data_IF_372712811861
#
_entry.id   IF_372712811861
#
_cell.length_a   1.000
_cell.length_b   1.000
_cell.length_c   1.000
_cell.angle_alpha   90.00
_cell.angle_beta   90.00
_cell.angle_gamma   90.00
#
_symmetry.space_group_name_H-M   'P 1'
#
loop_
_entity.id
_entity.type
_entity.pdbx_description
1 polymer ?
#
# COMPACT_ATOMS: atom_id res chain seq x y z
N UNK A 1 -31.33 24.83 -35.00
CA UNK A 1 -31.87 23.46 -35.90
C UNK A 1 -30.85 22.47 -35.89
N UNK A 2 -30.61 21.63 -34.70
CA UNK A 2 -30.03 20.16 -35.15
C UNK A 2 -31.34 19.50 -35.91
N UNK A 3 -30.84 18.31 -36.80
CA UNK A 3 -29.48 18.46 -37.32
C UNK A 3 -30.25 17.24 -38.81
N UNK A 4 -29.14 16.89 -39.95
CA UNK A 4 -29.02 16.05 -40.96
C UNK A 4 -27.85 15.47 -41.15
N UNK A 5 -27.65 14.17 -40.49
CA UNK A 5 -28.07 12.38 -40.91
C UNK A 5 -26.16 12.23 -41.18
N UNK A 6 -26.05 11.22 -40.62
CA UNK A 6 -24.50 10.20 -41.25
C UNK A 6 -24.26 9.51 -42.46
N UNK A 7 -25.06 10.41 -43.50
CA UNK A 7 -25.35 9.41 -44.62
C UNK A 7 -24.37 10.21 -46.14
N UNK A 8 -23.75 11.40 -45.74
CA UNK A 8 -23.03 12.23 -46.62
C UNK A 8 -21.68 12.10 -46.48
N UNK A 9 -21.17 10.82 -45.81
CA UNK A 9 -19.16 10.75 -45.66
C UNK A 9 -18.65 9.52 -46.47
N UNK A 10 -20.37 8.86 -47.38
CA UNK A 10 -19.75 7.70 -47.98
C UNK A 10 -19.03 7.96 -49.72
N UNK A 11 -18.57 8.92 -49.91
CA UNK A 11 -18.82 9.67 -51.46
C UNK A 11 -17.48 10.16 -51.42
N UNK A 12 -16.49 10.22 -50.51
CA UNK A 12 -15.31 10.53 -50.58
C UNK A 12 -14.14 8.84 -50.42
N UNK A 13 -14.31 8.26 -51.08
CA UNK A 13 -12.90 7.37 -50.98
C UNK A 13 -11.61 8.45 -50.96
N UNK A 14 -11.12 8.33 -49.63
CA UNK A 14 -9.31 9.05 -49.32
C UNK A 14 -9.30 7.81 -48.33
N UNK A 15 -8.15 7.32 -47.95
CA UNK A 15 -7.58 6.71 -46.76
C UNK A 15 -7.04 7.95 -46.38
N UNK A 16 -8.07 8.79 -45.29
CA UNK A 16 -7.18 9.81 -44.12
C UNK A 16 -6.92 9.42 -42.92
N UNK A 17 -5.94 8.98 -42.72
CA UNK A 17 -5.35 8.63 -41.12
C UNK A 17 -5.68 9.77 -40.10
N UNK A 18 -6.59 9.56 -39.43
CA UNK A 18 -6.95 10.28 -38.18
C UNK A 18 -5.97 10.33 -37.25
N UNK A 19 -4.92 10.09 -37.68
CA UNK A 19 -3.67 10.31 -35.77
C UNK A 19 -3.68 11.62 -35.75
N UNK A 20 -4.52 12.46 -36.39
CA UNK A 20 -3.92 14.05 -36.48
C UNK A 20 -5.29 15.26 -36.17
N UNK A 21 -6.20 14.78 -35.28
CA UNK A 21 -7.13 15.30 -34.54
C UNK A 21 -6.56 16.24 -33.74
N UNK A 22 -5.85 17.30 -34.12
CA UNK A 22 -5.96 19.13 -33.16
C UNK A 22 -6.67 19.04 -32.31
N UNK A 23 -6.11 19.38 -30.94
CA UNK A 23 -6.64 20.85 -30.14
C UNK A 23 -5.61 21.62 -30.28
N UNK A 24 -6.15 22.53 -31.51
CA UNK A 24 -5.12 24.17 -31.66
C UNK A 24 -6.48 24.78 -30.32
N UNK A 25 -5.78 25.48 -29.65
CA UNK A 25 -4.94 27.11 -30.19
C UNK A 25 -4.91 27.78 -28.91
N UNK A 26 -3.63 28.09 -28.74
CA UNK A 26 -3.65 29.95 -28.52
C UNK A 26 -1.97 30.14 -27.65
N UNK A 27 -1.38 30.84 -28.86
CA UNK A 27 0.58 31.16 -28.29
C UNK A 27 1.42 29.97 -28.47
N UNK A 28 1.70 30.15 -29.73
CA UNK A 28 3.65 30.21 -29.56
C UNK A 28 3.61 28.37 -30.17
N UNK A 29 4.17 28.11 -31.34
CA UNK A 29 4.42 26.73 -32.17
C UNK A 29 4.79 25.49 -31.13
N UNK A 30 3.97 24.86 -30.72
CA UNK A 30 4.12 23.40 -29.65
C UNK A 30 4.76 22.74 -31.13
N UNK A 31 5.67 22.37 -30.94
CA UNK A 31 6.57 21.55 -31.71
C UNK A 31 5.62 20.16 -31.85
N UNK A 32 5.16 19.03 -32.61
CA UNK A 32 4.73 17.92 -32.57
C UNK A 32 5.47 16.93 -31.46
N UNK A 33 4.35 16.20 -30.78
CA UNK A 33 4.87 15.34 -29.75
C UNK A 33 5.93 14.34 -30.05
N UNK A 34 6.11 13.67 -31.55
CA UNK A 34 7.03 12.99 -31.88
C UNK A 34 8.27 13.50 -32.05
N UNK A 35 8.41 14.78 -32.66
CA UNK A 35 9.57 15.81 -33.10
C UNK A 35 10.07 16.44 -30.95
N UNK A 36 9.61 16.22 -30.99
CA UNK A 36 9.40 16.67 -28.89
C UNK A 36 10.41 15.08 -28.04
N UNK A 37 9.61 13.97 -28.42
CA UNK A 37 10.35 12.94 -28.46
C UNK A 37 11.72 12.86 -28.37
N UNK A 38 11.52 12.93 -30.02
CA UNK A 38 13.28 12.86 -30.71
C UNK A 38 14.12 13.45 -30.11
N UNK A 39 13.70 14.77 -29.55
CA UNK A 39 14.39 15.89 -29.22
C UNK A 39 15.01 15.69 -28.07
N UNK A 40 13.84 15.09 -26.81
CA UNK A 40 13.73 14.98 -25.48
C UNK A 40 15.59 14.47 -24.80
N UNK A 41 16.39 14.64 -24.17
CA UNK A 41 17.83 14.39 -24.02
C UNK A 41 17.51 13.92 -22.28
N UNK A 42 16.64 15.03 -21.56
CA UNK A 42 16.62 14.89 -20.20
C UNK A 42 15.52 13.40 -19.26
N UNK A 43 15.28 12.94 -18.68
CA UNK A 43 13.88 12.51 -18.19
C UNK A 43 13.11 13.63 -17.79
N UNK A 44 13.24 14.81 -17.65
CA UNK A 44 12.76 15.62 -17.39
C UNK A 44 11.34 16.28 -19.16
N UNK A 45 12.22 15.59 -19.70
CA UNK A 45 11.40 16.25 -21.21
C UNK A 45 10.76 15.22 -21.35
N UNK A 46 11.42 13.87 -20.90
CA UNK A 46 10.69 12.47 -21.21
C UNK A 46 9.00 12.78 -20.84
N UNK A 47 9.19 13.14 -19.50
CA UNK A 47 8.42 13.27 -18.50
C UNK A 47 7.13 14.35 -18.86
N UNK A 48 7.72 15.44 -19.86
CA UNK A 48 6.81 16.19 -20.42
C UNK A 48 6.31 15.81 -21.59
N UNK A 49 7.18 14.79 -22.28
CA UNK A 49 6.04 14.36 -23.05
C UNK A 49 5.39 12.92 -23.07
N UNK A 50 5.52 12.49 -22.16
CA UNK A 50 4.40 11.52 -21.83
C UNK A 50 2.97 11.84 -21.24
N UNK A 51 3.03 13.12 -20.13
CA UNK A 51 2.40 13.31 -19.57
C UNK A 51 1.19 14.18 -20.68
N UNK A 52 2.01 14.82 -21.34
CA UNK A 52 0.92 15.02 -22.67
C UNK A 52 0.83 14.29 -24.26
N UNK A 53 1.20 13.00 -23.86
CA UNK A 53 0.60 12.26 -25.10
C UNK A 53 -0.62 11.70 -24.77
N UNK A 54 -1.53 11.16 -25.96
CA UNK A 54 -2.42 10.54 -25.30
C UNK A 54 -1.94 9.27 -25.01
N UNK A 55 -2.70 8.70 -23.88
CA UNK A 55 -2.80 7.52 -23.34
C UNK A 55 -2.71 5.93 -24.24
N UNK A 56 -1.99 5.30 -24.68
CA UNK A 56 -1.57 4.13 -25.62
C UNK A 56 -1.41 5.01 -26.60
N UNK A 57 -1.29 6.08 -27.25
CA UNK A 57 -0.69 6.04 -28.35
C UNK A 57 0.91 5.65 -28.93
N UNK A 58 1.62 5.63 -30.05
CA UNK A 58 2.51 5.21 -29.89
C UNK A 58 3.71 6.35 -29.20
N UNK A 59 3.62 7.22 -29.17
CA UNK A 59 4.48 8.35 -28.66
C UNK A 59 4.45 8.56 -27.06
N UNK A 60 3.39 7.90 -26.57
CA UNK A 60 2.59 7.66 -25.14
C UNK A 60 3.88 6.11 -24.93
N UNK A 61 3.84 5.23 -25.57
CA UNK A 61 4.65 4.08 -25.21
C UNK A 61 5.99 4.20 -25.34
N UNK A 62 6.37 4.81 -26.30
CA UNK A 62 7.60 4.87 -26.96
C UNK A 62 8.66 6.11 -25.59
N UNK A 63 7.53 6.95 -25.36
CA UNK A 63 7.89 7.46 -23.81
C UNK A 63 8.41 6.50 -22.74
N UNK A 64 7.38 6.38 -22.37
CA UNK A 64 7.33 5.06 -21.05
C UNK A 64 8.85 4.54 -21.45
N UNK A 65 8.77 3.58 -22.50
CA UNK A 65 10.32 3.09 -22.74
C UNK A 65 10.82 3.61 -22.68
N UNK A 66 11.76 4.54 -22.81
CA UNK A 66 12.56 5.58 -22.68
C UNK A 66 12.74 5.88 -21.20
N UNK A 67 11.65 6.39 -20.95
CA UNK A 67 11.63 6.41 -19.20
C UNK A 67 11.90 5.46 -18.72
N UNK A 68 11.46 4.37 -18.40
CA UNK A 68 11.89 2.94 -18.02
C UNK A 68 13.69 2.99 -18.35
N UNK A 69 14.34 3.17 -19.44
CA UNK A 69 15.60 2.66 -19.61
C UNK A 69 16.19 3.97 -19.14
N UNK A 70 16.18 5.25 -18.51
CA UNK A 70 16.95 6.61 -18.05
C UNK A 70 16.44 6.30 -16.73
N UNK A 71 15.73 5.42 -15.94
CA UNK A 71 15.18 5.13 -14.61
C UNK A 71 16.38 4.13 -14.21
N UNK A 72 16.72 2.93 -15.05
CA UNK A 72 17.51 2.33 -14.51
C UNK A 72 18.62 2.42 -14.76
N UNK A 73 19.20 3.52 -15.70
CA UNK A 73 20.67 3.86 -15.34
C UNK A 73 20.73 5.03 -14.46
N UNK A 74 19.97 5.59 -14.45
CA UNK A 74 20.09 6.39 -13.13
C UNK A 74 20.12 5.52 -11.37
N UNK A 75 19.33 4.44 -11.62
CA UNK A 75 19.43 3.38 -10.44
C UNK A 75 20.39 2.83 -10.42
N UNK A 76 21.27 2.61 -12.00
CA UNK A 76 22.94 2.08 -11.67
C UNK A 76 23.72 2.77 -10.63
N UNK A 77 23.40 4.44 -10.81
CA UNK A 77 24.41 4.97 -10.29
C UNK A 77 23.84 5.81 -8.73
N UNK A 78 22.51 5.50 -8.58
CA UNK A 78 22.01 5.94 -7.08
C UNK A 78 22.35 4.84 -5.74
N UNK A 79 23.45 5.79 -5.02
CA UNK A 79 23.65 5.43 -3.82
C UNK A 79 22.90 5.96 -2.70
N UNK A 80 22.00 7.28 -2.49
CA UNK A 80 21.30 8.01 -1.17
C UNK A 80 19.96 7.38 -1.99
N UNK A 81 19.10 7.62 -0.20
CA UNK A 81 17.59 6.98 -0.52
C UNK A 81 17.05 8.50 -1.44
N UNK A 82 17.59 9.58 -1.49
CA UNK A 82 16.74 10.84 -1.93
C UNK A 82 17.33 10.07 -3.45
N UNK A 83 18.24 9.71 -3.85
CA UNK A 83 17.94 9.83 -5.96
C UNK A 83 17.25 8.00 -5.53
N UNK A 84 17.06 7.63 -4.98
CA UNK A 84 16.27 6.11 -5.26
C UNK A 84 15.01 6.18 -5.20
N UNK A 85 14.43 7.35 -4.17
CA UNK A 85 13.11 7.75 -4.39
C UNK A 85 12.75 8.62 -5.56
N UNK A 86 13.37 9.27 -5.73
CA UNK A 86 13.57 10.19 -7.24
C UNK A 86 13.41 9.08 -8.13
N UNK A 87 14.11 8.01 -8.59
CA UNK A 87 13.92 7.18 -9.62
C UNK A 87 12.71 6.59 -9.17
N UNK A 88 12.29 6.15 -8.01
CA UNK A 88 11.02 4.95 -8.07
C UNK A 88 9.49 6.17 -8.44
N UNK A 89 9.81 7.43 -7.84
CA UNK A 89 9.15 8.17 -8.53
C UNK A 89 8.16 8.68 -9.95
N UNK A 90 9.97 8.74 -10.74
CA UNK A 90 9.84 9.17 -12.31
C UNK A 90 9.87 7.51 -12.93
N UNK A 91 9.70 6.45 -12.39
CA UNK A 91 9.42 5.02 -13.43
C UNK A 91 8.12 5.01 -13.41
N UNK A 92 7.98 4.10 -14.83
CA UNK A 92 6.51 3.54 -14.59
C UNK A 92 5.77 3.42 -13.65
N UNK A 93 4.18 3.10 -13.00
CA UNK A 93 4.10 2.67 -12.65
C UNK A 93 3.71 0.73 -13.11
N UNK A 94 4.44 -0.04 -12.03
CA UNK A 94 4.13 -1.62 -12.38
C UNK A 94 5.41 -1.88 -12.46
N UNK A 95 6.58 -1.06 -13.16
CA UNK A 95 7.57 -1.04 -13.58
C UNK A 95 8.75 -2.17 -13.56
N UNK A 96 9.97 -2.04 -13.90
CA UNK A 96 11.19 -2.85 -13.13
C UNK A 96 12.14 -2.01 -12.63
N UNK A 97 12.09 -0.94 -13.27
CA UNK A 97 12.83 0.25 -12.83
C UNK A 97 12.05 0.58 -10.99
N UNK A 98 10.86 0.74 -11.39
CA UNK A 98 10.44 0.83 -9.95
C UNK A 98 10.69 0.14 -8.63
N UNK A 99 10.34 -1.43 -9.40
CA UNK A 99 10.48 -2.55 -7.92
C UNK A 99 11.26 -2.11 -7.87
N UNK A 100 12.97 -2.01 -8.31
CA UNK A 100 13.97 -2.37 -8.31
C UNK A 100 14.88 -1.10 -7.36
N UNK A 101 14.08 0.04 -7.49
CA UNK A 101 14.29 1.26 -7.15
C UNK A 101 13.93 1.14 -5.73
N UNK A 102 12.34 0.41 -5.66
CA UNK A 102 11.82 0.31 -3.91
C UNK A 102 12.98 -0.67 -2.87
N UNK A 103 13.04 -1.80 -4.12
CA UNK A 103 14.08 -2.81 -3.43
C UNK A 103 15.13 -2.34 -2.73
N UNK A 104 15.76 -1.58 -3.34
CA UNK A 104 17.22 -0.86 -2.87
C UNK A 104 17.06 0.06 -1.53
N UNK A 105 15.92 1.19 -2.10
CA UNK A 105 15.62 1.82 -0.80
C UNK A 105 15.11 0.86 0.86
N UNK A 106 14.16 -0.22 0.92
CA UNK A 106 14.27 -1.27 1.60
C UNK A 106 15.80 -1.37 1.75
N UNK A 107 16.72 -2.09 1.48
CA UNK A 107 17.74 -2.42 1.96
C UNK A 107 18.74 -0.87 2.56
N UNK A 108 18.45 0.06 2.29
CA UNK A 108 19.57 1.68 2.36
C UNK A 108 18.55 1.93 4.01
N UNK A 109 17.31 1.82 3.82
CA UNK A 109 16.42 2.10 4.68
C UNK A 109 17.15 2.01 6.13
N UNK A 110 17.29 2.75 7.00
CA UNK A 110 17.97 2.53 8.48
C UNK A 110 16.95 3.07 9.57
N UNK A 111 15.96 4.45 9.37
CA UNK A 111 15.56 4.94 10.08
C UNK A 111 13.28 4.09 10.02
N UNK A 112 13.34 4.32 11.20
CA UNK A 112 11.95 3.71 11.07
C UNK A 112 10.72 4.63 10.12
N UNK A 113 11.01 5.69 9.67
CA UNK A 113 10.22 6.82 8.76
C UNK A 113 10.85 6.34 7.46
N UNK A 114 12.16 6.19 7.31
CA UNK A 114 12.01 5.52 6.00
C UNK A 114 11.45 4.30 5.68
N UNK A 115 11.03 3.32 6.54
CA UNK A 115 11.03 2.14 6.64
C UNK A 115 9.45 2.29 6.25
N UNK A 116 8.52 2.98 6.50
CA UNK A 116 7.36 3.29 6.86
C UNK A 116 6.84 3.88 5.51
N UNK A 117 7.28 4.63 5.02
CA UNK A 117 7.65 5.03 3.54
C UNK A 117 7.75 3.85 2.58
N UNK A 118 8.92 3.52 2.31
CA UNK A 118 8.94 1.91 1.60
C UNK A 118 7.60 1.47 1.54
N UNK A 119 6.94 0.85 2.76
CA UNK A 119 5.93 0.33 3.71
C UNK A 119 4.65 0.79 2.69
N UNK A 120 4.60 1.86 2.59
CA UNK A 120 3.19 2.53 2.47
C UNK A 120 3.32 2.45 0.69
N UNK A 121 4.46 2.24 -0.14
CA UNK A 121 4.92 2.24 -1.34
C UNK A 121 4.87 0.84 -1.91
N UNK A 122 5.26 0.06 -1.22
CA UNK A 122 5.16 -1.25 -1.54
C UNK A 122 3.55 -1.74 -1.98
N UNK A 123 4.05 -2.45 -2.85
CA UNK A 123 2.34 -3.73 -3.63
C UNK A 123 2.00 -4.16 -2.44
N UNK A 124 0.29 -3.98 -2.50
CA UNK A 124 -0.39 -5.05 -1.81
C UNK A 124 0.36 -6.12 -1.82
N UNK A 125 -0.06 -6.72 -0.74
CA UNK A 125 0.51 -8.31 -0.84
C UNK A 125 1.42 -8.77 -0.96
N UNK A 126 2.54 -7.80 -1.48
CA UNK A 126 3.71 -8.17 -1.64
C UNK A 126 4.97 -9.02 -0.71
N UNK A 127 6.13 -9.59 -1.12
CA UNK A 127 6.85 -10.31 0.13
C UNK A 127 7.36 -9.24 0.30
N UNK A 128 7.83 -7.97 -0.41
CA UNK A 128 8.64 -6.60 -0.20
C UNK A 128 8.03 -6.32 1.17
N UNK A 129 6.59 -5.90 1.00
CA UNK A 129 5.42 -5.18 1.74
C UNK A 129 6.20 -5.92 3.47
N UNK A 130 5.85 -7.62 3.36
CA UNK A 130 5.82 -8.44 4.64
C UNK A 130 7.02 -8.14 5.46
N UNK A 131 8.36 -8.14 4.26
CA UNK A 131 9.48 -7.93 4.56
C UNK A 131 10.02 -6.72 5.18
N UNK A 132 9.47 -5.20 4.59
CA UNK A 132 9.59 -4.28 5.51
C UNK A 132 8.85 -4.16 6.45
N UNK A 133 7.27 -4.50 6.63
CA UNK A 133 6.84 -4.87 8.57
C UNK A 133 7.67 -5.33 9.18
N UNK A 134 8.32 -6.51 8.44
CA UNK A 134 9.48 -7.35 9.44
C UNK A 134 10.27 -6.45 10.09
N UNK A 135 11.03 -6.02 9.24
CA UNK A 135 11.86 -4.91 9.41
C UNK A 135 11.68 -3.83 10.37
N UNK A 136 10.35 -3.32 10.30
CA UNK A 136 9.86 -2.41 11.28
C UNK A 136 9.63 -2.90 12.45
N UNK A 137 8.91 -4.07 12.48
CA UNK A 137 8.63 -4.68 14.01
C UNK A 137 9.74 -5.61 14.84
N UNK A 138 10.96 -5.95 14.26
CA UNK A 138 12.30 -5.92 14.56
C UNK A 138 12.67 -5.84 16.21
N UNK A 139 12.47 -4.31 15.87
CA UNK A 139 13.31 -3.36 17.25
C UNK A 139 12.12 -3.67 18.27
N UNK A 140 10.64 -3.43 18.05
CA UNK A 140 9.84 -3.20 18.72
C UNK A 140 9.22 -4.96 19.28
N UNK A 141 10.01 -4.39 20.60
CA UNK A 141 10.34 -5.85 22.00
C UNK A 141 9.42 -5.53 23.03
N UNK A 142 8.86 -4.53 23.43
CA UNK A 142 8.11 -3.47 24.48
C UNK A 142 6.89 -3.53 23.96
N UNK A 143 5.48 -3.49 24.79
CA UNK A 143 4.36 -3.34 24.81
C UNK A 143 4.05 -1.93 24.29
N UNK A 144 4.58 -1.04 25.38
CA UNK A 144 4.55 0.43 25.18
C UNK A 144 4.98 1.09 23.45
N UNK A 145 5.99 0.50 23.06
CA UNK A 145 6.69 0.46 21.40
C UNK A 145 5.77 -0.19 20.66
N UNK A 146 5.11 -1.34 21.05
CA UNK A 146 4.03 -1.37 20.04
C UNK A 146 2.90 -0.83 20.05
N UNK A 147 2.41 -0.83 21.15
CA UNK A 147 1.08 0.29 21.40
C UNK A 147 1.40 1.99 20.36
N UNK A 148 2.24 2.52 20.79
CA UNK A 148 2.71 3.92 19.94
C UNK A 148 2.23 2.93 18.48
N UNK A 149 3.50 2.39 18.10
CA UNK A 149 3.34 2.17 16.42
C UNK A 149 1.86 2.31 15.92
N UNK A 150 1.09 0.81 16.69
CA UNK A 150 -0.34 0.79 16.04
C UNK A 150 -1.05 1.82 16.06
N UNK A 151 -0.86 3.00 17.00
CA UNK A 151 -1.75 4.44 17.27
C UNK A 151 -0.86 5.23 16.01
N UNK A 152 0.27 5.04 15.38
CA UNK A 152 1.16 5.71 14.40
C UNK A 152 0.76 5.42 13.39
N UNK A 153 0.37 4.32 12.92
CA UNK A 153 -0.04 3.11 11.86
C UNK A 153 -1.52 3.57 10.83
N UNK A 154 -1.27 4.27 10.04
CA UNK A 154 -2.45 4.90 9.38
C UNK A 154 -3.33 3.87 8.54
N UNK A 155 -4.47 3.70 8.64
CA UNK A 155 -5.44 2.55 8.37
C UNK A 155 -4.80 1.78 7.09
N UNK A 156 -3.94 0.63 8.08
CA UNK A 156 -3.54 -0.62 7.25
C UNK A 156 -3.69 -1.77 7.95
N UNK A 157 -4.87 -2.43 7.49
CA UNK A 157 -5.53 -3.68 7.97
C UNK A 157 -4.39 -4.88 8.13
N UNK A 158 -3.36 -5.04 7.37
CA UNK A 158 -2.93 -6.51 7.47
C UNK A 158 -1.03 -5.50 8.49
N UNK A 159 -0.57 -4.34 8.44
CA UNK A 159 0.08 -3.58 9.61
C UNK A 159 -0.40 -3.80 10.94
N UNK A 160 -1.92 -3.53 11.02
CA UNK A 160 -2.57 -3.12 12.13
C UNK A 160 -2.75 -4.33 12.64
N UNK A 161 -3.04 -5.67 11.79
CA UNK A 161 -3.21 -6.99 12.53
C UNK A 161 -2.02 -7.63 12.93
N UNK A 162 -0.81 -7.42 12.11
CA UNK A 162 0.44 -8.14 12.86
C UNK A 162 0.95 -7.18 13.99
N UNK A 163 0.66 -6.09 14.27
CA UNK A 163 0.81 -5.43 15.19
C UNK A 163 0.57 -5.93 16.60
N UNK A 164 -1.34 -5.63 16.26
CA UNK A 164 -1.96 -6.54 17.34
C UNK A 164 -1.74 -7.69 17.46
N UNK A 165 -1.38 -8.42 16.54
CA UNK A 165 -1.10 -10.05 17.17
C UNK A 165 0.35 -9.82 18.17
N UNK A 166 1.43 -9.48 17.45
CA UNK A 166 2.59 -8.73 18.22
C UNK A 166 2.31 -8.40 20.07
N UNK A 167 1.37 -7.96 20.02
CA UNK A 167 0.99 -7.08 21.68
C UNK A 167 0.55 -8.05 22.46
N UNK A 168 -0.79 -8.61 21.45
CA UNK A 168 -1.19 -10.44 21.74
C UNK A 168 -0.22 -11.10 22.56
N UNK A 169 0.87 -11.33 22.13
CA UNK A 169 1.76 -12.49 22.49
C UNK A 169 2.50 -11.98 23.18
N UNK A 170 2.99 -11.01 23.55
CA UNK A 170 3.62 -10.37 24.73
C UNK A 170 2.62 -10.02 25.96
N UNK A 171 1.63 -9.73 25.78
CA UNK A 171 1.16 -9.54 26.58
C UNK A 171 0.32 -10.60 27.30
N UNK A 172 0.81 -10.56 28.98
CA UNK A 172 0.49 -11.35 29.93
C UNK A 172 -0.53 -10.91 31.19
N UNK A 173 -1.34 -10.46 30.71
CA UNK A 173 -2.22 -9.90 31.97
C UNK A 173 -3.43 -10.09 31.55
N UNK A 174 -4.39 -10.43 32.15
CA UNK A 174 -6.21 -10.09 32.01
C UNK A 174 -6.45 -8.98 31.60
N UNK A 175 -5.83 -8.46 32.57
CA UNK A 175 -6.62 -6.16 32.17
C UNK A 175 -5.69 -5.94 30.45
N UNK A 176 -4.62 -6.31 30.07
CA UNK A 176 -3.74 -5.74 29.26
C UNK A 176 -4.55 -6.33 28.04
N UNK A 177 -4.98 -7.88 28.33
CA UNK A 177 -5.28 -8.42 27.60
C UNK A 177 -6.86 -8.32 26.88
N UNK A 178 -7.68 -7.32 27.67
CA UNK A 178 -9.02 -6.70 27.60
C UNK A 178 -9.18 -5.72 26.68
N UNK A 179 -7.67 -5.23 26.52
CA UNK A 179 -7.16 -3.65 26.08
C UNK A 179 -6.88 -4.60 24.68
N UNK A 180 -6.44 -5.33 24.07
CA UNK A 180 -5.82 -6.11 23.38
C UNK A 180 -7.04 -6.43 23.18
N UNK A 181 -7.76 -7.14 23.41
CA UNK A 181 -9.72 -7.49 22.94
C UNK A 181 -10.42 -6.05 22.32
N UNK A 182 -10.28 -5.05 23.18
CA UNK A 182 -11.42 -3.73 23.07
C UNK A 182 -11.04 -3.29 21.77
N UNK A 183 -9.55 -3.41 21.77
CA UNK A 183 -8.82 -2.33 20.30
C UNK A 183 -9.25 -3.22 19.07
N UNK A 184 -8.94 -4.67 18.65
CA UNK A 184 -9.15 -5.58 18.07
C UNK A 184 -10.82 -5.91 17.29
N UNK A 185 -11.67 -5.83 18.43
CA UNK A 185 -13.09 -5.66 17.95
C UNK A 185 -13.35 -4.29 17.57
N UNK A 186 -12.72 -3.04 17.37
CA UNK A 186 -13.36 -1.88 17.10
C UNK A 186 -12.09 -2.02 15.23
N UNK A 187 -11.13 -2.46 15.07
CA UNK A 187 -10.36 -2.76 14.05
C UNK A 187 -10.48 -3.94 13.14
N UNK A 188 -11.98 -4.45 13.01
CA UNK A 188 -11.73 -5.62 12.19
C UNK A 188 -11.10 -6.67 11.90
N UNK A 189 -10.38 -7.10 13.46
CA UNK A 189 -9.47 -8.45 14.21
C UNK A 189 -10.38 -8.43 14.30
N UNK A 190 -11.17 -9.23 13.72
CA UNK A 190 -11.55 -10.31 14.60
C UNK A 190 -11.16 -11.52 15.19
N UNK A 191 -10.27 -12.43 14.19
CA UNK A 191 -9.48 -13.52 14.55
C UNK A 191 -8.59 -13.15 16.21
N UNK A 192 -8.21 -11.57 16.58
CA UNK A 192 -6.89 -11.34 17.38
C UNK A 192 -8.09 -11.10 18.40
N UNK A 193 -9.03 -10.60 18.42
CA UNK A 193 -10.28 -10.81 19.38
C UNK A 193 -10.74 -12.15 19.75
N UNK A 194 -11.31 -12.50 19.38
CA UNK A 194 -11.13 -14.38 19.61
C UNK A 194 -9.70 -15.22 20.51
N UNK A 195 -8.37 -14.86 20.38
CA UNK A 195 -7.33 -15.31 20.62
C UNK A 195 -6.98 -14.40 22.00
N UNK A 196 -7.47 -13.63 21.98
CA UNK A 196 -7.47 -12.29 23.35
C UNK A 196 -8.36 -13.00 24.10
N UNK A 197 -9.73 -13.17 24.09
CA UNK A 197 -10.79 -13.93 25.21
C UNK A 197 -10.24 -15.67 25.56
N UNK A 198 -9.73 -16.52 24.62
CA UNK A 198 -9.00 -17.64 24.59
C UNK A 198 -7.86 -17.26 25.84
N UNK A 199 -6.95 -16.29 25.65
CA UNK A 199 -6.19 -16.15 26.03
C UNK A 199 -6.47 -15.35 27.83
N UNK A 200 -7.62 -14.64 27.86
CA UNK A 200 -8.13 -14.45 28.75
C UNK A 200 -8.87 -15.07 29.86
N UNK A 201 -9.39 -15.99 29.35
CA UNK A 201 -10.01 -17.26 29.91
C UNK A 201 -9.17 -18.64 30.40
N UNK A 202 -7.85 -18.45 30.02
CA UNK A 202 -6.64 -19.17 30.48
C UNK A 202 -6.35 -18.45 31.65
N UNK A 203 -6.12 -17.49 31.54
CA UNK A 203 -5.23 -16.88 32.74
C UNK A 203 -5.86 -16.34 33.59
N UNK A 204 -7.22 -16.53 33.40
CA UNK A 204 -8.87 -15.99 34.76
C UNK A 204 -8.45 -16.42 35.89
N UNK A 205 -8.04 -15.58 37.03
CA UNK A 205 -8.27 -16.07 38.08
C UNK A 205 -9.35 -15.67 39.21
N UNK A 206 -9.91 -15.19 38.52
CA UNK A 206 -11.33 -14.25 39.04
C UNK A 206 -12.58 -14.90 38.41
N UNK A 207 -13.78 -15.10 39.02
CA UNK A 207 -14.81 -15.33 38.89
C UNK A 207 -15.68 -14.16 37.59
N UNK A 208 -15.16 -12.69 38.15
CA UNK A 208 -15.55 -11.78 37.01
C UNK A 208 -14.83 -11.65 35.81
N UNK A 209 -13.61 -11.97 35.65
CA UNK A 209 -13.06 -12.30 33.97
C UNK A 209 -13.92 -13.51 34.23
N UNK A 210 -14.26 -14.69 34.19
CA UNK A 210 -15.23 -15.63 33.48
C UNK A 210 -15.97 -15.28 33.21
N UNK A 211 -16.86 -14.59 34.00
CA UNK A 211 -18.04 -13.86 33.99
C UNK A 211 -18.05 -13.15 32.63
N UNK A 212 -16.76 -11.79 32.18
CA UNK A 212 -16.78 -10.90 31.33
C UNK A 212 -16.41 -11.76 29.66
N UNK A 213 -15.72 -12.84 30.12
CA UNK A 213 -15.20 -13.90 28.67
C UNK A 213 -16.46 -14.03 28.16
N UNK A 214 -17.69 -14.44 28.94
CA UNK A 214 -18.71 -15.43 28.33
C UNK A 214 -19.74 -14.21 27.65
N UNK A 215 -19.64 -12.89 28.73
CA UNK A 215 -20.91 -11.75 28.26
C UNK A 215 -19.93 -11.40 26.50
N UNK A 216 -19.02 -11.54 26.46
CA UNK A 216 -18.17 -11.02 25.49
C UNK A 216 -17.68 -12.09 23.88
N UNK A 217 -17.47 -13.23 24.33
CA UNK A 217 -18.04 -14.32 23.55
C UNK A 217 -18.79 -14.16 22.41
N UNK A 218 -18.75 -15.04 20.94
CA UNK A 218 -19.61 -15.34 20.30
C UNK A 218 -20.79 -16.30 21.16
N UNK A 219 -22.46 -15.76 20.39
CA UNK A 219 -22.84 -17.04 21.29
C UNK A 219 -23.12 -18.10 20.32
N UNK A 220 -22.86 -19.30 20.99
CA UNK A 220 -22.42 -20.87 20.77
C UNK A 220 -20.74 -21.13 20.32
N UNK A 221 -20.39 -19.96 20.79
CA UNK A 221 -19.01 -20.26 20.78
C UNK A 221 -18.11 -21.20 21.28
N UNK A 222 -17.20 -21.76 21.30
CA UNK A 222 -16.14 -22.84 21.86
C UNK A 222 -15.71 -21.67 23.13
N UNK A 223 -15.54 -21.02 22.86
CA UNK A 223 -14.98 -20.19 24.13
C UNK A 223 -16.45 -19.67 24.98
N UNK A 224 -17.51 -19.39 24.97
CA UNK A 224 -18.51 -19.33 25.66
C UNK A 224 -18.60 -20.52 26.33
N UNK A 225 -18.95 -22.08 25.90
CA UNK A 225 -18.96 -23.07 26.46
C UNK A 225 -17.89 -23.57 27.84
N UNK A 226 -16.94 -22.94 27.53
CA UNK A 226 -15.39 -22.91 28.10
C UNK A 226 -15.54 -22.01 28.98
N UNK A 227 -15.91 -20.71 29.10
CA UNK A 227 -16.26 -19.97 30.36
C UNK A 227 -17.30 -20.52 31.04
N UNK A 228 -18.41 -20.88 30.58
CA UNK A 228 -19.65 -21.51 31.85
C UNK A 228 -19.28 -22.06 32.30
N UNK A 229 -18.38 -23.08 31.39
CA UNK A 229 -17.66 -24.62 32.67
C UNK A 229 -17.01 -24.02 33.65
N UNK A 230 -15.97 -23.23 33.21
CA UNK A 230 -15.28 -22.23 34.04
C UNK A 230 -15.67 -21.76 35.17
N UNK A 231 -17.01 -20.88 34.91
CA UNK A 231 -17.94 -20.39 35.90
C UNK A 231 -18.35 -21.66 36.69
N UNK A 232 -18.78 -22.59 36.48
CA UNK A 232 -19.41 -23.83 37.37
C UNK A 232 -18.62 -24.25 38.29
N UNK A 233 -17.25 -24.13 37.79
CA UNK A 233 -16.23 -24.68 38.00
C UNK A 233 -15.76 -24.14 39.36
N UNK A 234 -15.94 -23.27 39.46
CA UNK A 234 -15.57 -21.72 40.19
C UNK A 234 -16.50 -21.65 41.58
N UNK A 235 -17.70 -22.52 41.21
CA UNK A 235 -18.37 -21.81 42.62
C UNK A 235 -18.98 -23.28 43.00
#
# INVERSE_FOLDING_TARGET
MKPKTYADCEALGGKHDLSSFLIADTFGILTPLDEQLAAAATLEDLLKVYNNAPVNSAVYLQALERIEAECLKQLGSATTLEDLWKVHYSAPDGSEAEKQALGKIFKLATTLEDLWAAYNEAPDDSDLKQQILEKILKPATTLDVLWNMYHSTHNSSKAETQILKRILELTTTPDELWGVYRTASNSSSDEIAQQALEKILELATTLEDLRRVYVKSLEGSEIEKQAIRAICEFE
#
